data_IF_013467372771
#
_entry.id   IF_013467372771
#
_cell.length_a   1.000
_cell.length_b   1.000
_cell.length_c   1.000
_cell.angle_alpha   90.00
_cell.angle_beta   90.00
_cell.angle_gamma   90.00
#
_symmetry.space_group_name_H-M   'P 1'
#
loop_
_entity.id
_entity.type
_entity.pdbx_description
1 polymer ?
#
# COMPACT_ATOMS: atom_id res chain seq x y z
N UNK A 1 16.48 70.00 52.92
CA UNK A 1 15.73 70.65 52.16
C UNK A 1 15.72 69.46 50.75
N UNK A 2 15.03 68.68 51.03
CA UNK A 2 14.78 67.53 50.31
C UNK A 2 13.53 67.63 49.15
N UNK A 3 14.21 68.00 47.84
CA UNK A 3 13.41 68.08 46.35
C UNK A 3 13.09 66.67 46.24
N UNK A 4 11.38 66.37 45.93
CA UNK A 4 10.62 65.19 45.83
C UNK A 4 11.15 64.92 44.24
N UNK A 5 11.42 64.64 43.31
CA UNK A 5 10.85 63.95 41.96
C UNK A 5 9.82 63.19 42.11
N UNK A 6 8.74 63.85 41.56
CA UNK A 6 7.97 62.33 41.13
C UNK A 6 8.18 61.75 39.32
N UNK A 7 8.55 60.87 39.12
CA UNK A 7 8.77 60.49 37.84
C UNK A 7 7.53 59.71 37.48
N UNK A 8 6.64 60.16 36.35
CA UNK A 8 5.33 59.41 35.96
C UNK A 8 5.88 58.41 34.65
N UNK A 9 5.70 57.08 35.39
CA UNK A 9 5.74 55.89 34.03
C UNK A 9 5.07 56.33 33.34
N UNK A 10 5.08 55.96 31.84
CA UNK A 10 3.80 56.00 31.20
C UNK A 10 3.84 54.32 30.43
N UNK A 11 3.29 53.50 31.25
CA UNK A 11 2.46 51.89 30.33
C UNK A 11 2.28 52.40 28.76
N UNK A 12 3.18 51.65 28.01
CA UNK A 12 2.66 51.87 26.55
C UNK A 12 2.91 50.27 26.57
N UNK A 13 1.09 50.39 26.33
CA UNK A 13 0.72 48.60 26.39
C UNK A 13 0.91 48.25 24.81
N UNK A 14 2.01 47.29 24.71
CA UNK A 14 1.94 46.84 22.92
C UNK A 14 1.20 45.52 23.30
N UNK A 15 0.71 45.88 22.48
CA UNK A 15 -0.50 44.66 21.98
C UNK A 15 0.59 43.68 20.81
N UNK A 16 0.76 42.84 21.17
CA UNK A 16 1.06 42.14 20.21
C UNK A 16 0.22 41.78 19.49
N UNK A 17 0.12 41.80 18.23
CA UNK A 17 -1.24 40.90 17.79
C UNK A 17 -0.25 39.50 17.04
N UNK A 18 -1.46 38.66 17.30
CA UNK A 18 -0.87 37.09 17.04
C UNK A 18 -0.97 37.52 15.58
N UNK A 19 0.52 37.22 15.19
CA UNK A 19 0.48 36.61 13.71
C UNK A 19 0.32 35.28 13.78
N UNK A 20 -1.29 34.83 13.33
CA UNK A 20 -1.65 33.52 12.98
C UNK A 20 -0.74 33.16 12.00
N UNK A 21 0.07 32.15 12.24
CA UNK A 21 0.53 30.92 11.48
C UNK A 21 -0.12 30.51 10.62
N UNK A 22 -0.58 30.44 9.58
CA UNK A 22 -1.37 29.53 8.58
C UNK A 22 -0.40 28.64 8.53
N UNK A 23 -0.31 27.71 10.08
CA UNK A 23 0.00 26.23 9.57
C UNK A 23 -0.89 25.80 8.52
N UNK A 24 0.22 25.31 7.21
CA UNK A 24 -0.11 24.44 6.64
C UNK A 24 -0.32 23.17 6.59
N UNK A 25 -1.79 23.10 7.17
CA UNK A 25 -2.30 21.89 7.31
C UNK A 25 -2.04 21.07 5.89
N UNK A 26 -1.01 20.72 5.87
CA UNK A 26 -0.60 19.37 4.58
C UNK A 26 -2.38 18.53 5.14
N UNK A 27 -2.72 18.34 4.23
CA UNK A 27 -3.11 17.31 4.53
C UNK A 27 -2.71 15.68 4.79
N UNK A 28 -2.75 15.65 5.40
CA UNK A 28 -2.38 13.94 5.90
C UNK A 28 -3.46 13.38 5.05
N UNK A 29 -3.57 13.02 3.71
CA UNK A 29 -4.06 12.39 2.86
C UNK A 29 -4.04 11.03 3.86
N UNK A 30 -5.29 11.24 4.65
CA UNK A 30 -5.47 9.62 5.22
C UNK A 30 -4.96 8.32 4.52
N UNK A 31 -4.12 7.86 5.23
CA UNK A 31 -3.11 6.39 4.47
C UNK A 31 -3.69 5.53 4.46
N UNK A 32 -5.05 5.21 5.44
CA UNK A 32 -5.90 4.23 5.81
C UNK A 32 -7.09 4.19 4.19
N UNK A 33 -7.40 4.75 3.22
CA UNK A 33 -8.02 5.16 2.60
C UNK A 33 -8.31 3.91 1.53
N UNK A 34 -7.37 3.41 1.49
CA UNK A 34 -6.87 2.40 0.37
C UNK A 34 -5.78 1.15 0.75
N UNK A 35 -5.13 1.31 1.95
CA UNK A 35 -4.96 -0.04 2.07
C UNK A 35 -5.26 -1.13 2.20
N UNK A 36 -5.16 -2.08 1.11
CA UNK A 36 -5.81 -3.56 0.69
C UNK A 36 -5.11 -4.32 2.09
N UNK A 37 -4.28 -4.12 2.71
CA UNK A 37 -3.37 -4.71 3.13
C UNK A 37 -3.65 -4.95 4.83
N UNK A 38 -4.42 -5.97 5.33
CA UNK A 38 -4.26 -5.80 7.12
C UNK A 38 -2.80 -6.15 7.46
N UNK A 39 -2.78 -5.53 8.37
CA UNK A 39 -1.20 -6.00 9.08
C UNK A 39 -0.01 -5.95 8.34
N UNK A 40 0.36 -4.54 7.76
CA UNK A 40 1.25 -3.87 6.41
C UNK A 40 2.22 -4.35 7.30
N UNK A 41 2.56 -3.72 8.10
CA UNK A 41 3.68 -3.45 9.49
C UNK A 41 4.33 -4.91 10.06
N UNK A 42 3.31 -5.86 10.24
CA UNK A 42 3.67 -6.95 11.28
C UNK A 42 3.49 -6.60 12.63
N UNK A 43 3.28 -5.30 13.01
CA UNK A 43 2.47 -5.53 13.82
C UNK A 43 1.23 -6.76 15.05
N UNK A 44 0.94 -6.91 14.30
CA UNK A 44 -0.29 -8.36 15.01
C UNK A 44 0.36 -9.25 14.77
N UNK A 45 0.34 -10.46 15.22
CA UNK A 45 0.86 -11.92 15.61
C UNK A 45 1.47 -12.49 16.71
N UNK A 46 1.67 -13.47 16.99
CA UNK A 46 2.31 -14.56 17.89
C UNK A 46 3.30 -14.79 17.77
N UNK A 47 4.22 -14.35 18.60
CA UNK A 47 5.76 -15.01 18.56
C UNK A 47 6.33 -14.42 17.22
N UNK A 48 7.19 -15.97 16.44
CA UNK A 48 7.61 -15.42 15.15
C UNK A 48 6.35 -15.15 14.09
N UNK A 49 5.00 -15.68 13.98
CA UNK A 49 4.62 -15.12 13.04
C UNK A 49 3.73 -14.12 13.20
N UNK A 50 2.99 -14.05 11.65
CA UNK A 50 2.48 -12.46 11.72
C UNK A 50 0.88 -12.75 11.17
N UNK A 51 0.32 -11.93 12.04
CA UNK A 51 -1.61 -12.42 11.76
C UNK A 51 -1.81 -12.03 10.04
N UNK A 52 -2.27 -12.89 9.02
CA UNK A 52 -2.38 -12.57 8.05
C UNK A 52 -1.63 -12.97 6.63
N UNK A 53 -0.14 -13.35 7.33
CA UNK A 53 0.61 -13.40 6.28
C UNK A 53 0.96 -15.06 6.61
N UNK A 54 1.72 -15.50 5.43
CA UNK A 54 2.07 -16.82 5.60
C UNK A 54 4.10 -16.75 5.20
N UNK A 55 4.64 -17.38 6.20
CA UNK A 55 6.10 -17.32 5.78
C UNK A 55 6.43 -19.17 5.68
N UNK A 56 6.90 -18.90 4.48
CA UNK A 56 7.55 -20.92 3.80
C UNK A 56 8.57 -21.01 3.30
N UNK A 57 8.74 -22.18 2.60
CA UNK A 57 9.97 -22.60 2.20
C UNK A 57 11.30 -22.89 3.14
N UNK A 58 12.35 -23.40 2.64
CA UNK A 58 13.10 -24.48 3.47
C UNK A 58 13.53 -23.27 4.88
N UNK A 59 13.65 -21.94 4.54
CA UNK A 59 14.17 -21.52 5.60
C UNK A 59 13.58 -20.01 5.77
N UNK A 60 11.97 -20.03 6.38
CA UNK A 60 11.07 -19.34 6.69
C UNK A 60 11.31 -17.79 7.10
N UNK A 61 10.33 -17.12 6.65
CA UNK A 61 11.03 -15.75 7.36
C UNK A 61 10.48 -15.48 9.09
N UNK A 62 10.49 -14.67 9.41
CA UNK A 62 9.71 -14.88 11.19
C UNK A 62 9.54 -13.51 11.14
N UNK A 63 8.52 -13.19 11.77
CA UNK A 63 8.30 -11.69 13.30
C UNK A 63 9.14 -11.36 13.96
N UNK A 64 9.98 -10.19 13.58
CA UNK A 64 10.96 -9.95 15.05
C UNK A 64 10.49 -8.43 15.02
N UNK A 65 10.66 -8.26 16.43
CA UNK A 65 11.11 -6.75 17.04
C UNK A 65 13.06 -6.38 17.03
N UNK A 66 13.66 -7.17 16.54
CA UNK A 66 15.20 -6.52 16.54
C UNK A 66 15.27 -5.56 15.31
N UNK A 67 14.61 -5.29 14.74
CA UNK A 67 14.80 -3.75 13.99
C UNK A 67 13.34 -3.94 12.71
N UNK A 68 13.32 -2.64 13.14
CA UNK A 68 11.51 -2.82 12.15
C UNK A 68 11.89 -0.76 11.95
N UNK A 69 11.42 -0.69 10.56
CA UNK A 69 10.99 0.75 10.08
C UNK A 69 9.52 1.37 11.02
N UNK A 70 8.50 1.05 10.91
CA UNK A 70 7.52 1.75 11.97
C UNK A 70 6.84 0.82 13.04
N UNK A 71 6.71 1.17 13.80
CA UNK A 71 5.81 0.35 14.80
C UNK A 71 7.12 -0.60 15.83
N UNK A 72 6.64 -1.51 15.96
CA UNK A 72 7.33 -2.42 17.20
C UNK A 72 7.82 -3.86 16.12
N UNK A 73 7.25 -4.41 15.42
CA UNK A 73 7.85 -5.34 14.44
C UNK A 73 7.97 -4.91 12.72
N UNK A 74 8.86 -6.19 12.54
CA UNK A 74 8.82 -6.14 10.93
C UNK A 74 8.69 -7.92 10.35
N UNK A 75 9.05 -8.35 9.57
CA UNK A 75 9.45 -9.60 8.78
C UNK A 75 10.75 -9.79 8.68
N UNK A 76 11.63 -10.69 8.86
CA UNK A 76 12.99 -10.99 8.75
C UNK A 76 13.16 -12.25 8.12
N UNK A 77 13.97 -12.09 7.57
CA UNK A 77 14.81 -13.24 6.48
C UNK A 77 16.16 -13.30 6.83
N UNK A 78 16.67 -14.72 7.11
CA UNK A 78 17.72 -14.78 7.37
C UNK A 78 18.24 -16.46 6.55
N UNK A 79 19.00 -16.39 5.37
CA UNK A 79 18.88 -17.25 4.62
C UNK A 79 20.48 -17.45 4.16
N UNK A 80 20.91 -18.75 4.56
CA UNK A 80 22.52 -19.72 4.26
C UNK A 80 22.30 -20.70 3.57
N UNK A 81 23.26 -21.08 2.52
CA UNK A 81 23.43 -22.26 2.71
C UNK A 81 24.60 -22.92 2.46
N UNK A 82 24.20 -23.89 3.27
CA UNK A 82 25.88 -24.71 3.47
C UNK A 82 26.00 -25.82 3.05
N UNK A 83 24.84 -26.21 2.07
CA UNK A 83 24.61 -27.53 0.82
C UNK A 83 24.49 -27.02 -0.21
N UNK A 84 24.11 -27.85 -1.15
CA UNK A 84 24.12 -28.04 -2.66
C UNK A 84 22.69 -27.57 -3.35
N UNK A 85 22.00 -27.35 -2.37
CA UNK A 85 20.62 -27.32 -2.60
C UNK A 85 20.35 -25.20 -2.39
N UNK A 86 19.68 -24.29 -2.43
CA UNK A 86 19.29 -23.11 -3.25
C UNK A 86 18.70 -23.46 -1.72
N UNK A 87 18.73 -22.42 -0.64
CA UNK A 87 17.21 -21.92 0.24
C UNK A 87 16.76 -20.95 -0.14
N UNK A 88 15.52 -21.31 0.07
CA UNK A 88 14.22 -19.84 0.37
C UNK A 88 13.14 -19.75 1.02
N UNK A 89 12.96 -18.27 1.46
CA UNK A 89 12.16 -18.23 2.40
C UNK A 89 10.74 -17.06 1.80
N UNK A 90 9.74 -17.16 1.50
CA UNK A 90 8.75 -16.48 0.92
C UNK A 90 7.85 -16.00 2.41
N UNK A 91 7.44 -14.63 2.16
CA UNK A 91 6.66 -14.10 2.52
C UNK A 91 5.62 -13.69 1.58
N UNK A 92 4.02 -14.33 2.09
CA UNK A 92 3.13 -14.05 1.19
C UNK A 92 1.97 -13.56 1.99
N UNK A 93 1.60 -12.78 1.01
CA UNK A 93 0.07 -11.98 1.19
C UNK A 93 -1.15 -12.43 0.20
N UNK A 94 -2.61 -12.90 0.67
CA UNK A 94 -3.43 -13.14 -0.31
C UNK A 94 -4.21 -12.42 0.39
N UNK A 95 -4.76 -11.40 -0.60
CA UNK A 95 -6.12 -9.81 -0.89
C UNK A 95 -6.65 -10.43 -1.57
N UNK A 96 -8.63 -10.61 -0.53
CA UNK A 96 -9.55 -10.88 -1.00
C UNK A 96 -10.33 -9.59 -0.86
N UNK A 97 -10.93 -9.65 -1.94
CA UNK A 97 -12.69 -8.52 -2.35
C UNK A 97 -12.45 -7.34 -2.08
N UNK A 98 -11.42 -6.64 -1.67
CA UNK A 98 -10.91 -5.32 -2.14
C UNK A 98 -10.64 -4.68 -3.45
N UNK A 99 -10.67 -4.89 -4.20
CA UNK A 99 -9.60 -5.24 -5.66
C UNK A 99 -10.43 -4.10 -6.36
N UNK A 100 -10.64 -2.78 -6.74
CA UNK A 100 -10.91 -2.06 -7.81
C UNK A 100 -10.47 -2.24 -9.31
N UNK A 101 -11.72 -2.85 -9.68
CA UNK A 101 -10.63 -3.59 -11.21
C UNK A 101 -11.16 -2.21 -12.08
N UNK A 102 -9.81 -1.87 -13.17
CA UNK A 102 -9.70 -0.99 -13.95
C UNK A 102 -9.07 0.42 -13.27
N UNK A 103 -8.60 0.32 -12.09
CA UNK A 103 -7.41 1.18 -11.93
C UNK A 103 -6.13 0.77 -11.93
N UNK A 104 -5.40 1.84 -11.78
CA UNK A 104 -3.64 1.40 -11.31
C UNK A 104 -3.55 1.01 -10.14
N UNK A 105 -2.63 0.20 -9.53
CA UNK A 105 -2.15 0.03 -8.16
C UNK A 105 -0.77 0.41 -8.13
N UNK A 106 -0.20 0.85 -6.75
CA UNK A 106 1.12 1.07 -6.55
C UNK A 106 1.26 -0.14 -5.38
N UNK A 107 2.10 -0.74 -5.29
CA UNK A 107 3.30 -1.90 -4.73
C UNK A 107 4.47 -0.95 -3.80
N UNK A 108 4.45 -0.99 -2.72
CA UNK A 108 5.88 -0.29 -1.76
C UNK A 108 6.09 -1.48 -0.58
N UNK A 109 6.84 -0.71 -0.46
CA UNK A 109 7.47 -1.57 0.87
C UNK A 109 9.16 -1.46 1.41
N UNK A 110 9.33 -1.31 2.82
CA UNK A 110 10.74 -0.87 3.03
C UNK A 110 11.60 -1.65 3.27
N UNK A 111 12.47 -2.03 2.86
CA UNK A 111 13.65 -2.95 2.73
C UNK A 111 14.79 -2.58 3.13
N UNK A 112 15.71 -3.19 4.37
CA UNK A 112 16.68 -3.08 4.81
C UNK A 112 17.53 -4.65 4.50
N UNK A 113 18.35 -4.66 4.65
CA UNK A 113 20.04 -5.39 4.50
C UNK A 113 20.58 -5.48 5.81
N UNK A 114 20.37 -6.18 6.73
CA UNK A 114 21.31 -7.02 7.56
C UNK A 114 22.53 -7.27 7.17
N UNK A 115 22.92 -8.20 6.36
CA UNK A 115 24.03 -8.54 6.13
C UNK A 115 24.05 -8.65 4.54
N UNK A 116 24.92 -7.92 4.06
CA UNK A 116 24.76 -8.23 2.16
C UNK A 116 24.73 -9.71 1.83
N UNK A 117 23.90 -9.97 1.04
CA UNK A 117 23.97 -11.23 0.24
C UNK A 117 25.26 -11.56 -0.52
N UNK A 118 25.41 -13.01 -0.61
CA UNK A 118 26.92 -13.32 -1.26
C UNK A 118 26.16 -15.14 -1.81
N UNK A 119 26.80 -15.49 -2.47
CA UNK A 119 26.84 -16.71 -3.34
C UNK A 119 25.21 -16.81 -4.20
N UNK A 120 25.15 -15.70 -4.59
CA UNK A 120 23.94 -15.68 -5.78
C UNK A 120 22.41 -15.41 -5.05
N UNK A 121 22.47 -14.77 -3.84
CA UNK A 121 21.09 -14.37 -3.25
C UNK A 121 20.64 -13.47 -3.77
N UNK A 122 19.41 -13.44 -4.21
CA UNK A 122 18.72 -12.43 -4.64
C UNK A 122 16.75 -12.33 -4.25
N UNK A 123 16.79 -11.10 -3.82
CA UNK A 123 15.36 -10.59 -3.19
C UNK A 123 14.43 -10.22 -4.76
N UNK A 124 12.82 -10.57 -4.63
CA UNK A 124 12.30 -10.53 -5.78
C UNK A 124 11.07 -10.18 -4.94
N UNK A 125 10.04 -9.91 -5.87
CA UNK A 125 8.42 -9.82 -5.64
C UNK A 125 8.21 -10.25 -6.74
N UNK A 126 6.53 -11.26 -6.66
CA UNK A 126 5.65 -11.30 -7.74
C UNK A 126 4.11 -11.27 -7.19
N UNK A 127 3.58 -11.12 -8.12
CA UNK A 127 2.13 -10.79 -8.34
C UNK A 127 0.96 -11.87 -8.86
N UNK A 128 0.12 -12.48 -8.45
CA UNK A 128 -0.81 -13.37 -8.91
C UNK A 128 -2.12 -12.86 -8.72
N UNK A 129 -2.67 -12.51 -9.82
CA UNK A 129 -4.09 -12.69 -10.24
C UNK A 129 -5.26 -13.34 -9.88
N UNK A 130 -6.20 -13.32 -9.35
CA UNK A 130 -7.31 -14.65 -9.35
C UNK A 130 -8.36 -14.03 -9.67
N UNK A 131 -9.23 -14.71 -10.52
CA UNK A 131 -10.68 -14.58 -10.53
C UNK A 131 -11.67 -15.12 -9.56
N UNK A 132 -13.06 -14.80 -9.27
CA UNK A 132 -13.83 -15.18 -8.82
C UNK A 132 -13.76 -16.83 -8.46
N UNK A 133 -13.98 -17.60 -9.02
CA UNK A 133 -13.35 -18.81 -9.20
C UNK A 133 -11.99 -19.38 -8.73
N UNK A 134 -11.17 -18.34 -8.10
CA UNK A 134 -9.69 -18.58 -7.60
C UNK A 134 -9.06 -19.04 -8.78
N UNK A 135 -9.28 -19.21 -9.86
CA UNK A 135 -8.15 -19.58 -10.94
C UNK A 135 -7.34 -18.16 -11.74
N UNK A 136 -6.24 -18.34 -11.28
CA UNK A 136 -4.63 -17.36 -11.88
C UNK A 136 -5.71 -17.22 -13.71
N UNK A 137 -5.45 -15.87 -13.42
CA UNK A 137 -5.78 -15.05 -14.94
C UNK A 137 -4.97 -14.85 -15.66
N UNK A 138 -4.05 -14.26 -14.56
CA UNK A 138 -2.50 -13.46 -14.77
C UNK A 138 -1.21 -13.24 -13.64
N UNK A 139 -0.08 -13.16 -14.43
CA UNK A 139 0.82 -12.64 -12.92
C UNK A 139 1.82 -11.60 -13.85
N UNK A 140 2.42 -10.98 -12.48
CA UNK A 140 3.93 -10.48 -12.73
C UNK A 140 4.73 -10.90 -12.29
N UNK A 141 5.72 -11.86 -13.48
CA UNK A 141 6.50 -12.52 -12.71
C UNK A 141 7.80 -12.08 -12.34
N UNK A 142 8.68 -12.52 -11.62
CA UNK A 142 9.32 -12.31 -10.84
C UNK A 142 10.22 -11.33 -11.25
N UNK A 143 10.19 -10.07 -10.50
CA UNK A 143 10.85 -8.90 -10.44
C UNK A 143 11.65 -8.57 -9.77
N UNK A 144 13.29 -8.51 -9.59
CA UNK A 144 14.10 -8.54 -8.59
C UNK A 144 14.26 -6.94 -8.17
N UNK A 145 14.76 -6.64 -7.03
CA UNK A 145 14.79 -5.27 -6.29
C UNK A 145 15.89 -5.48 -5.41
N UNK A 146 16.37 -4.34 -5.08
CA UNK A 146 17.89 -4.34 -3.85
C UNK A 146 17.73 -3.23 -2.91
N UNK A 147 18.23 -4.12 -1.69
CA UNK A 147 18.91 -3.11 -0.64
C UNK A 147 19.91 -2.94 -0.25
N UNK A 148 20.00 -1.94 0.26
CA UNK A 148 21.28 -1.19 0.90
C UNK A 148 21.21 -2.39 2.46
N UNK A 149 22.55 -2.20 2.65
CA UNK A 149 23.26 -3.01 4.12
C UNK A 149 22.96 -1.61 5.40
N UNK A 150 22.35 -2.04 6.27
CA UNK A 150 21.79 -1.02 7.65
C UNK A 150 21.07 0.07 7.10
N UNK A 151 20.30 0.54 6.42
CA UNK A 151 19.79 1.38 5.88
C UNK A 151 18.47 1.05 5.24
N UNK A 152 17.13 1.52 5.90
CA UNK A 152 15.82 1.24 5.14
C UNK A 152 15.72 1.75 4.15
N UNK A 153 15.16 1.57 3.14
CA UNK A 153 14.73 1.98 1.92
C UNK A 153 13.45 1.40 1.43
N UNK A 154 12.63 2.68 1.04
CA UNK A 154 11.34 2.34 0.39
C UNK A 154 11.83 2.16 -1.05
N UNK A 155 10.45 0.54 -1.10
CA UNK A 155 10.61 0.31 -2.72
C UNK A 155 9.66 0.47 -3.72
N UNK A 156 9.54 1.63 -4.48
CA UNK A 156 7.95 1.49 -4.81
C UNK A 156 7.77 1.15 -6.51
N UNK A 157 6.80 0.39 -6.82
CA UNK A 157 6.38 -0.51 -7.91
C UNK A 157 5.51 0.50 -8.02
N UNK A 158 5.21 1.58 -9.06
CA UNK A 158 4.13 1.85 -9.75
C UNK A 158 3.33 1.25 -11.06
N UNK A 159 2.04 1.99 -11.03
CA UNK A 159 1.55 1.45 -12.39
C UNK A 159 0.46 0.08 -12.79
N UNK A 160 0.92 -0.69 -11.24
CA UNK A 160 0.39 -1.97 -11.77
C UNK A 160 -1.26 -2.08 -12.13
N UNK A 161 -1.34 -2.32 -13.33
CA UNK A 161 -2.56 -2.67 -13.93
C UNK A 161 -3.30 -3.87 -13.28
N UNK A 162 -4.46 -3.65 -13.28
CA UNK A 162 -5.64 -4.84 -12.35
C UNK A 162 -6.28 -5.55 -13.47
N UNK A 163 -6.29 -6.54 -14.00
CA UNK A 163 -7.09 -7.59 -14.82
C UNK A 163 -8.64 -7.10 -14.36
N UNK A 164 -9.67 -6.84 -15.42
CA UNK A 164 -10.95 -6.82 -15.08
C UNK A 164 -11.96 -7.61 -14.23
N UNK A 165 -11.29 -9.29 -14.62
CA UNK A 165 -11.89 -10.10 -14.01
C UNK A 165 -11.20 -10.45 -12.62
N UNK A 166 -10.07 -9.19 -12.24
CA UNK A 166 -9.37 -9.98 -10.65
C UNK A 166 -10.54 -9.16 -9.50
N UNK A 167 -10.62 -10.94 -8.89
CA UNK A 167 -11.20 -10.76 -7.56
C UNK A 167 -10.33 -10.71 -6.32
N UNK A 168 -9.19 -11.23 -6.64
CA UNK A 168 -8.27 -11.58 -5.65
C UNK A 168 -6.64 -11.46 -5.73
N UNK A 169 -5.63 -11.03 -5.27
CA UNK A 169 -4.64 -10.76 -5.46
C UNK A 169 -3.35 -11.73 -4.51
N UNK A 170 -2.54 -12.28 -4.51
CA UNK A 170 -1.07 -12.94 -4.01
C UNK A 170 -0.36 -12.28 -4.27
N UNK A 171 0.36 -11.12 -3.25
CA UNK A 171 1.83 -10.89 -3.38
C UNK A 171 3.13 -11.68 -2.67
N UNK A 172 3.91 -12.23 -3.33
CA UNK A 172 4.67 -12.64 -2.83
C UNK A 172 6.35 -12.21 -3.09
N UNK A 173 6.61 -12.18 -1.97
CA UNK A 173 8.51 -11.38 -1.58
C UNK A 173 9.20 -13.04 -1.70
N UNK A 174 10.14 -13.28 -2.48
CA UNK A 174 10.72 -14.18 -2.66
C UNK A 174 12.37 -13.85 -2.64
N UNK A 175 13.22 -14.80 -1.56
CA UNK A 175 14.45 -14.60 -1.23
C UNK A 175 15.45 -15.99 -1.17
N UNK A 176 15.89 -15.74 -2.26
CA UNK A 176 16.28 -17.14 -2.58
C UNK A 176 18.22 -16.94 -2.45
N UNK A 177 18.99 -17.77 -2.31
CA UNK A 177 20.55 -18.21 -2.24
C UNK A 177 20.82 -18.92 -3.97
N UNK A 178 22.04 -18.40 -3.94
CA UNK A 178 22.27 -19.22 -5.33
C UNK A 178 23.19 -20.68 -4.98
N UNK A 179 22.88 -21.86 -5.61
CA UNK A 179 23.55 -22.92 -5.24
C UNK A 179 25.04 -23.04 -4.63
N UNK A 180 25.45 -21.78 -4.76
CA UNK A 180 26.97 -21.71 -4.21
C UNK A 180 26.98 -22.05 -2.75
N UNK A 181 27.76 -22.69 -2.43
CA UNK A 181 27.57 -23.22 -0.66
C UNK A 181 28.68 -21.83 -0.15
N UNK A 182 27.89 -20.94 1.01
CA UNK A 182 28.36 -20.72 2.05
C UNK A 182 27.62 -18.90 1.28
N UNK A 183 26.85 -19.47 0.44
CA UNK A 183 25.71 -18.00 -0.24
C UNK A 183 24.68 -17.81 0.91
N UNK A 184 23.90 -16.73 0.75
CA UNK A 184 23.28 -15.99 1.88
C UNK A 184 23.01 -14.91 2.16
N UNK A 185 21.98 -13.77 3.34
CA UNK A 185 21.85 -12.68 3.35
C UNK A 185 20.44 -12.27 4.29
N UNK A 186 20.85 -11.74 4.96
CA UNK A 186 19.65 -11.38 6.24
C UNK A 186 19.36 -10.00 5.50
N UNK A 187 17.75 -10.03 5.74
CA UNK A 187 17.16 -8.73 5.15
C UNK A 187 16.05 -8.28 5.98
N UNK A 188 15.50 -7.41 6.20
CA UNK A 188 14.03 -6.84 7.18
C UNK A 188 13.16 -6.18 5.71
N UNK A 189 11.79 -6.53 6.06
CA UNK A 189 10.79 -6.10 5.17
C UNK A 189 10.18 -5.38 5.69
N UNK A 190 9.46 -4.42 5.77
CA UNK A 190 8.45 -3.70 6.47
C UNK A 190 7.31 -2.83 5.88
N UNK A 191 6.34 -2.54 6.28
CA UNK A 191 5.02 -1.40 5.98
C UNK A 191 4.64 -1.55 4.49
N UNK A 192 4.70 -3.17 4.42
CA UNK A 192 3.94 -3.32 2.81
C UNK A 192 2.40 -2.82 2.33
N UNK A 193 2.83 -1.65 1.56
CA UNK A 193 1.48 -0.98 0.94
C UNK A 193 1.06 -2.13 -0.54
N UNK A 194 -0.57 -2.22 -0.55
CA UNK A 194 -0.69 -2.40 -2.15
C UNK A 194 -2.21 -1.46 -2.48
N UNK A 195 -2.01 -0.26 -2.96
CA UNK A 195 -3.53 0.62 -2.98
C UNK A 195 -3.53 0.57 -4.21
N UNK A 196 -4.45 0.90 -4.29
CA UNK A 196 -5.38 1.72 -5.96
C UNK A 196 -4.70 3.52 -5.94
N UNK A 197 -4.45 3.82 -6.87
CA UNK A 197 -4.69 5.01 -7.34
C UNK A 197 -6.62 5.28 -7.70
N UNK A 198 -6.66 5.75 -6.40
CA UNK A 198 -8.10 6.46 -6.22
C UNK A 198 -8.22 7.89 -6.05
N UNK A 199 -7.16 8.72 -6.79
CA UNK A 199 -7.48 9.61 -7.02
C UNK A 199 -9.03 10.34 -7.42
N UNK A 200 -9.46 11.50 -7.43
CA UNK A 200 -10.68 12.02 -8.05
C UNK A 200 -10.30 11.91 -9.87
N UNK A 201 -9.33 11.91 -10.33
CA UNK A 201 -9.14 12.44 -11.83
C UNK A 201 -9.12 10.36 -12.08
N UNK A 202 -8.08 9.71 -11.09
CA UNK A 202 -8.04 8.24 -11.56
C UNK A 202 -9.51 8.12 -11.32
N UNK A 203 -10.28 7.98 -10.58
CA UNK A 203 -11.53 7.34 -10.60
C UNK A 203 -12.77 7.61 -11.72
N UNK A 204 -12.84 9.07 -11.83
CA UNK A 204 -13.19 9.92 -12.84
C UNK A 204 -12.96 9.19 -14.43
N UNK A 205 -11.61 9.34 -15.09
CA UNK A 205 -10.76 8.53 -16.02
C UNK A 205 -11.57 6.91 -15.87
N UNK A 206 -11.57 5.97 -14.89
CA UNK A 206 -12.08 4.84 -14.89
C UNK A 206 -13.20 4.47 -15.28
N UNK A 207 -14.21 5.23 -14.85
CA UNK A 207 -15.65 5.29 -14.69
C UNK A 207 -15.89 5.60 -15.95
N UNK A 208 -15.51 6.42 -16.73
CA UNK A 208 -15.66 6.77 -18.31
C UNK A 208 -15.49 5.58 -19.28
N UNK A 209 -14.18 5.45 -18.67
CA UNK A 209 -13.67 4.38 -19.77
C UNK A 209 -15.00 2.94 -19.09
N UNK A 210 -15.13 2.49 -18.47
CA UNK A 210 -16.47 1.30 -17.94
C UNK A 210 -17.47 2.08 -18.69
N UNK A 211 -18.04 2.82 -18.76
CA UNK A 211 -19.36 3.34 -19.21
C UNK A 211 -19.00 2.78 -20.59
N UNK A 212 -18.04 3.58 -21.32
CA UNK A 212 -17.97 3.12 -22.58
C UNK A 212 -17.78 2.17 -23.09
N UNK A 213 -17.11 1.36 -22.69
CA UNK A 213 -17.10 -0.28 -22.30
C UNK A 213 -18.44 -1.09 -22.20
N UNK A 214 -19.76 -0.59 -21.38
CA UNK A 214 -20.81 -1.35 -21.30
C UNK A 214 -20.39 -1.88 -20.23
N UNK A 215 -19.86 -2.06 -19.07
CA UNK A 215 -19.26 -2.32 -18.01
C UNK A 215 -19.86 -1.75 -16.68
N UNK A 216 -21.18 -1.89 -16.61
CA UNK A 216 -22.11 -0.90 -16.12
C UNK A 216 -21.95 -1.35 -14.82
N UNK A 217 -21.88 -2.48 -14.50
CA UNK A 217 -21.43 -3.10 -12.79
C UNK A 217 -20.04 -2.53 -12.19
N UNK A 218 -19.51 -2.64 -12.98
CA UNK A 218 -18.05 -1.99 -12.27
C UNK A 218 -18.21 -0.41 -12.33
N UNK A 219 -18.59 0.46 -13.31
CA UNK A 219 -19.08 1.83 -12.90
C UNK A 219 -19.35 2.32 -11.77
N UNK A 220 -21.12 1.07 -12.23
CA UNK A 220 -21.92 1.65 -10.47
C UNK A 220 -20.70 1.77 -9.32
N UNK A 221 -19.99 0.05 -8.98
CA UNK A 221 -18.94 0.11 -7.97
C UNK A 221 -18.16 1.33 -7.53
N UNK A 222 -17.23 2.21 -8.74
CA UNK A 222 -16.38 2.67 -8.85
C UNK A 222 -16.98 4.15 -8.88
N UNK A 223 -18.25 4.80 -9.19
CA UNK A 223 -18.82 5.75 -8.50
C UNK A 223 -19.45 5.56 -7.65
N UNK A 224 -19.95 4.66 -6.70
CA UNK A 224 -20.06 4.50 -5.31
C UNK A 224 -18.68 4.67 -4.60
N UNK A 225 -17.96 4.24 -4.71
CA UNK A 225 -16.72 4.32 -4.07
C UNK A 225 -16.25 6.14 -4.05
N UNK A 226 -16.42 6.55 -5.30
CA UNK A 226 -15.81 8.23 -5.90
C UNK A 226 -16.98 8.81 -4.53
N UNK A 227 -18.34 8.91 -4.61
CA UNK A 227 -18.82 9.15 -3.54
C UNK A 227 -18.87 9.67 -2.64
N UNK A 228 -18.29 8.28 -1.76
CA UNK A 228 -17.90 7.79 -0.55
C UNK A 228 -16.89 8.68 -0.04
N UNK A 229 -15.89 8.43 -1.09
CA UNK A 229 -14.63 8.93 -0.79
C UNK A 229 -14.38 10.56 -0.86
N UNK A 230 -15.36 11.14 -1.71
CA UNK A 230 -14.99 13.07 -2.01
C UNK A 230 -16.41 12.92 -1.65
N UNK A 231 -16.58 13.37 -0.69
CA UNK A 231 -18.34 13.89 -0.49
C UNK A 231 -18.73 15.34 -0.42
N UNK A 232 -17.73 16.03 -0.91
CA UNK A 232 -17.17 17.28 -1.03
C UNK A 232 -17.39 18.04 -2.48
N UNK A 233 -16.42 16.82 -3.29
CA UNK A 233 -16.19 16.81 -4.98
C UNK A 233 -17.02 17.52 -5.97
N UNK A 234 -16.91 18.40 -6.86
CA UNK A 234 -17.84 18.97 -7.62
C UNK A 234 -18.43 18.05 -8.66
N UNK A 235 -17.92 17.43 -8.44
CA UNK A 235 -17.88 15.83 -9.55
C UNK A 235 -19.26 15.23 -9.17
N UNK A 236 -19.68 15.38 -7.82
CA UNK A 236 -20.88 14.66 -7.02
C UNK A 236 -21.94 14.39 -7.86
N UNK A 237 -22.56 15.55 -8.85
CA UNK A 237 -23.72 15.98 -8.92
C UNK A 237 -23.50 15.02 -10.38
N UNK A 238 -22.90 15.23 -10.87
CA UNK A 238 -22.51 14.50 -12.08
C UNK A 238 -22.48 13.18 -12.10
N UNK A 239 -22.16 12.69 -11.62
CA UNK A 239 -21.52 11.17 -11.05
C UNK A 239 -23.06 10.38 -10.35
N UNK A 240 -23.87 11.42 -9.42
CA UNK A 240 -25.26 10.96 -9.18
C UNK A 240 -26.33 10.65 -10.27
N UNK A 241 -26.55 11.66 -11.05
CA UNK A 241 -26.95 11.67 -12.72
C UNK A 241 -26.60 10.72 -13.45
N UNK A 242 -25.76 10.58 -13.47
CA UNK A 242 -24.89 9.04 -14.42
C UNK A 242 -25.07 7.63 -13.29
N UNK A 243 -24.92 7.42 -12.06
CA UNK A 243 -25.47 6.30 -11.61
C UNK A 243 -27.12 6.13 -12.15
N UNK A 244 -27.59 7.20 -11.32
CA UNK A 244 -29.21 6.98 -11.93
C UNK A 244 -30.04 6.65 -13.49
N UNK A 245 -28.86 7.02 -14.33
CA UNK A 245 -29.20 6.68 -15.87
C UNK A 245 -28.71 5.22 -15.92
N UNK A 246 -27.27 4.51 -15.38
CA UNK A 246 -26.97 3.27 -15.41
C UNK A 246 -28.04 2.32 -14.84
N UNK A 247 -28.63 2.30 -13.81
CA UNK A 247 -29.27 1.64 -12.99
C UNK A 247 -30.77 1.40 -13.74
N UNK A 248 -30.99 3.00 -13.95
CA UNK A 248 -32.45 2.54 -15.56
C UNK A 248 -32.29 2.29 -16.21
N UNK A 249 -31.21 2.00 -16.94
CA UNK A 249 -30.79 1.21 -18.15
C UNK A 249 -30.73 -0.19 -17.64
N UNK A 250 -29.79 -1.04 -16.87
CA UNK A 250 -30.06 -2.10 -16.22
C UNK A 250 -31.28 -2.79 -15.73
N UNK A 251 -32.22 -2.15 -15.43
CA UNK A 251 -33.47 -2.43 -15.27
C UNK A 251 -34.42 -2.46 -16.26
N UNK A 252 -34.08 -1.86 -17.36
CA UNK A 252 -35.05 -1.79 -19.05
C UNK A 252 -34.59 -3.15 -19.44
N UNK A 253 -32.98 -3.74 -19.75
CA UNK A 253 -32.57 -4.97 -20.03
C UNK A 253 -32.87 -6.27 -19.35
N UNK A 254 -33.21 -5.70 -18.18
CA UNK A 254 -33.95 -6.99 -17.24
C UNK A 254 -35.06 -7.36 -17.76
N UNK A 255 -35.92 -6.41 -17.83
CA UNK A 255 -37.27 -6.31 -17.84
C UNK A 255 -37.79 -6.61 -19.07
N UNK A 256 -36.48 -6.87 -20.21
CA UNK A 256 -36.69 -7.03 -22.04
C UNK A 256 -36.45 -8.36 -22.04
N UNK A 257 -36.10 -9.12 -20.95
CA UNK A 257 -35.33 -10.23 -21.23
C UNK A 257 -36.43 -11.56 -20.70
#
# INVERSE_FOLDING_TARGET
MKSLIFIHSLFFTFSIGSIFSEENQENEVDSNRSAVIYNSSFEEGDGEDALGWAFTHSQPAVRTNSDFHTGSYSAYVNLSNEGKNPSEAHIVKNIDGKLLGGLNYELSFFVKQKKKGTGGYIQQYFIEWFNEDKQMVESIGFKQFNSRVGLWEEIIVPDIKIPESVRSVKLLFRFVTGATSGGGGEVFIDDINFRADDSPEALSTAINRKVDQAQFQIALELIDNFLTEYPSNPQNLKLTGLKARLIKFQDLEESNN
#
